data_IF_902220697111
#
_entry.id   IF_902220697111
#
_cell.length_a   1.000
_cell.length_b   1.000
_cell.length_c   1.000
_cell.angle_alpha   90.00
_cell.angle_beta   90.00
_cell.angle_gamma   90.00
#
_symmetry.space_group_name_H-M   'P 1'
#
loop_
_entity.id
_entity.type
_entity.pdbx_description
1 polymer ?
#
# COMPACT_ATOMS: atom_id res chain seq x y z
N UNK A 1 14.59 22.50 35.76
CA UNK A 1 14.44 21.64 35.84
C UNK A 1 14.67 20.20 35.31
N UNK A 2 14.80 20.55 33.91
CA UNK A 2 15.56 19.10 33.11
C UNK A 2 16.60 19.44 33.33
N UNK A 3 17.85 19.91 33.23
CA UNK A 3 19.07 20.01 33.23
C UNK A 3 19.60 19.12 34.53
N UNK A 4 19.31 18.97 35.67
CA UNK A 4 19.47 18.00 36.47
C UNK A 4 18.81 16.37 36.70
N UNK A 5 17.87 15.97 35.94
CA UNK A 5 17.58 14.78 35.65
C UNK A 5 17.52 13.75 34.12
N UNK A 6 18.51 13.40 33.76
CA UNK A 6 18.76 13.09 32.43
C UNK A 6 17.90 11.86 32.34
N UNK A 7 17.17 10.66 32.92
CA UNK A 7 15.95 9.87 32.41
C UNK A 7 15.04 10.81 32.42
N UNK A 8 14.81 11.69 32.92
CA UNK A 8 13.39 11.97 32.54
C UNK A 8 13.20 13.20 31.32
N UNK A 9 14.34 13.80 30.71
CA UNK A 9 14.97 14.21 29.76
C UNK A 9 15.07 13.30 28.68
N UNK A 10 16.00 12.24 28.80
CA UNK A 10 15.45 10.59 27.73
C UNK A 10 14.10 10.07 27.45
N UNK A 11 13.41 10.13 28.34
CA UNK A 11 12.61 9.69 28.25
C UNK A 11 11.33 10.51 27.58
N UNK A 12 11.11 11.95 27.97
CA UNK A 12 10.47 13.11 26.79
C UNK A 12 11.16 12.83 25.62
N UNK A 13 12.64 12.19 25.27
CA UNK A 13 12.78 12.26 24.01
C UNK A 13 12.73 10.88 23.31
N UNK A 14 12.34 10.09 24.10
CA UNK A 14 11.86 8.89 23.35
C UNK A 14 9.94 8.56 23.09
N UNK A 15 9.61 9.61 23.65
CA UNK A 15 8.14 9.83 23.37
C UNK A 15 7.77 10.92 22.22
N UNK A 16 8.68 11.65 22.33
CA UNK A 16 8.49 12.64 21.23
C UNK A 16 9.56 12.21 19.96
N UNK A 17 10.46 11.25 19.87
CA UNK A 17 11.06 9.99 18.73
C UNK A 17 9.33 9.27 18.43
N UNK A 18 8.50 8.87 19.38
CA UNK A 18 7.51 7.89 19.07
C UNK A 18 6.18 8.82 17.84
N UNK A 19 6.45 9.92 18.49
CA UNK A 19 5.21 11.13 17.96
C UNK A 19 5.47 11.38 16.73
N UNK A 20 6.85 11.70 16.44
CA UNK A 20 7.22 12.15 15.47
C UNK A 20 7.52 11.01 14.58
N UNK A 21 7.38 9.67 14.44
CA UNK A 21 7.42 9.02 13.66
C UNK A 21 6.22 8.04 13.46
N UNK A 22 4.84 8.46 14.31
CA UNK A 22 3.67 7.89 14.14
C UNK A 22 3.26 9.44 13.28
N UNK A 23 3.56 10.43 13.42
CA UNK A 23 3.21 11.56 12.60
C UNK A 23 3.40 11.77 11.22
N UNK A 24 4.94 11.39 11.03
CA UNK A 24 5.30 11.02 9.80
C UNK A 24 5.08 9.44 8.91
N UNK A 25 4.49 8.44 9.84
CA UNK A 25 3.42 7.73 9.17
C UNK A 25 2.77 8.03 8.51
N UNK A 26 1.41 8.75 9.41
CA UNK A 26 0.58 9.75 9.10
C UNK A 26 0.36 10.33 7.61
N UNK A 27 1.31 11.26 7.64
CA UNK A 27 1.82 11.94 6.35
C UNK A 27 1.84 11.35 5.73
N UNK A 28 2.72 10.11 5.81
CA UNK A 28 3.06 9.52 4.12
C UNK A 28 1.98 8.95 4.13
N UNK A 29 1.13 8.21 5.25
CA UNK A 29 -0.18 7.71 4.52
C UNK A 29 -1.17 8.58 3.90
N UNK A 30 -1.54 9.89 4.21
CA UNK A 30 -1.79 10.85 3.70
C UNK A 30 -1.32 11.30 2.42
N UNK A 31 0.43 11.17 1.98
CA UNK A 31 0.91 11.11 0.88
C UNK A 31 0.72 10.05 0.17
N UNK A 32 0.99 9.01 0.72
CA UNK A 32 0.43 7.44 -0.19
C UNK A 32 -0.47 6.89 -0.05
N UNK A 33 -2.02 8.29 -0.25
CA UNK A 33 -3.64 7.71 -0.84
C UNK A 33 -3.15 7.54 -1.82
N UNK A 34 -2.57 8.20 -2.44
CA UNK A 34 -2.17 7.90 -4.05
C UNK A 34 -1.19 7.05 -4.69
N UNK A 35 -0.19 6.41 -3.80
CA UNK A 35 1.02 5.74 -4.28
C UNK A 35 0.13 3.87 -3.86
N UNK A 36 -0.84 4.01 -2.89
CA UNK A 36 -1.63 3.15 -2.43
C UNK A 36 -2.67 2.57 -3.61
N UNK A 37 -3.20 3.44 -4.28
CA UNK A 37 -4.18 3.71 -5.51
C UNK A 37 -3.49 2.99 -6.36
N UNK A 38 -2.09 3.49 -6.65
CA UNK A 38 -1.31 2.94 -7.99
C UNK A 38 -0.89 1.90 -7.87
N UNK A 39 -0.49 1.46 -6.54
CA UNK A 39 -0.12 0.09 -6.24
C UNK A 39 -1.09 -0.86 -6.65
N UNK A 40 -2.22 -0.75 -6.43
CA UNK A 40 -3.60 -1.47 -6.23
C UNK A 40 -3.94 -1.47 -7.75
N UNK A 41 -3.76 -0.51 -8.37
CA UNK A 41 -4.11 -0.64 -10.15
C UNK A 41 -3.05 -1.38 -10.46
N UNK A 42 -1.96 -1.37 -10.21
CA UNK A 42 -0.89 -2.16 -10.81
C UNK A 42 -1.00 -3.48 -10.61
N UNK A 43 -1.27 -3.66 -9.06
CA UNK A 43 -1.81 -5.42 -8.81
C UNK A 43 -2.94 -5.91 -9.73
N UNK A 44 -3.86 -4.99 -9.93
CA UNK A 44 -5.11 -5.64 -10.80
C UNK A 44 -4.90 -5.64 -12.24
N UNK A 45 -3.87 -4.58 -12.69
CA UNK A 45 -3.18 -4.32 -14.11
C UNK A 45 -2.41 -5.75 -14.37
N UNK A 46 -1.95 -6.81 -13.54
CA UNK A 46 -0.94 -7.42 -13.12
C UNK A 46 -1.45 -9.04 -13.21
N UNK A 47 -2.52 -9.23 -12.48
CA UNK A 47 -3.64 -9.95 -11.88
C UNK A 47 -4.23 -10.75 -13.25
N UNK A 48 -4.04 -12.08 -13.48
CA UNK A 48 -4.63 -12.99 -14.41
C UNK A 48 -5.74 -13.78 -13.71
N UNK A 49 -6.59 -14.44 -14.55
CA UNK A 49 -7.38 -15.19 -14.11
C UNK A 49 -6.59 -16.57 -13.76
N UNK A 50 -6.84 -17.31 -11.99
CA UNK A 50 -6.43 -18.34 -11.64
C UNK A 50 -6.93 -19.89 -12.58
N UNK A 51 -5.94 -20.81 -13.29
CA UNK A 51 -6.13 -21.38 -14.73
C UNK A 51 -6.85 -22.71 -13.52
N UNK A 52 -6.80 -22.98 -12.62
CA UNK A 52 -7.47 -23.70 -11.51
C UNK A 52 -8.58 -23.57 -10.36
N UNK A 53 -8.96 -22.14 -10.53
CA UNK A 53 -10.06 -21.57 -9.61
C UNK A 53 -10.92 -20.63 -10.74
N UNK A 54 -11.80 -21.20 -11.14
CA UNK A 54 -12.60 -19.95 -12.17
C UNK A 54 -13.32 -19.40 -10.43
N UNK A 55 -13.32 -17.78 -11.55
CA UNK A 55 -13.35 -16.70 -10.55
C UNK A 55 -12.48 -15.80 -9.48
N UNK A 56 -11.01 -17.12 -9.57
CA UNK A 56 -10.02 -16.38 -8.51
C UNK A 56 -8.94 -15.31 -9.60
N UNK A 57 -8.40 -14.56 -8.93
CA UNK A 57 -7.29 -13.97 -9.86
C UNK A 57 -6.14 -14.14 -8.71
N UNK A 58 -4.61 -14.08 -9.58
CA UNK A 58 -3.47 -14.54 -9.47
C UNK A 58 -2.62 -13.61 -10.32
N UNK A 59 -1.55 -13.08 -9.35
CA UNK A 59 -0.35 -12.40 -9.94
C UNK A 59 1.19 -13.62 -9.82
N UNK A 60 1.21 -14.24 -10.89
CA UNK A 60 2.32 -14.96 -11.34
C UNK A 60 3.18 -14.37 -12.55
N UNK A 61 4.45 -14.53 -12.43
CA UNK A 61 5.17 -14.52 -11.51
C UNK A 61 4.77 -13.47 -10.85
N UNK A 62 4.97 -13.21 -9.32
CA UNK A 62 5.20 -11.99 -8.79
C UNK A 62 5.73 -11.20 -8.93
N UNK A 63 6.24 -10.12 -9.32
CA UNK A 63 6.98 -8.82 -9.94
C UNK A 63 7.76 -8.82 -8.09
N UNK A 64 9.08 -8.18 -8.29
CA UNK A 64 9.88 -7.33 -7.14
C UNK A 64 8.73 -6.64 -6.77
N UNK A 65 9.06 -5.93 -5.09
CA UNK A 65 8.83 -4.78 -4.57
C UNK A 65 9.29 -3.84 -5.38
N UNK A 66 10.63 -3.97 -5.76
CA UNK A 66 11.75 -2.60 -6.47
C UNK A 66 10.51 -2.67 -8.40
N UNK A 67 10.37 -3.97 -8.78
CA UNK A 67 9.50 -3.54 -10.44
C UNK A 67 8.43 -2.88 -9.93
N UNK A 68 7.64 -3.28 -8.70
CA UNK A 68 6.01 -3.15 -8.31
C UNK A 68 6.12 -1.27 -8.16
N UNK A 69 7.34 -0.74 -7.25
CA UNK A 69 7.29 0.56 -7.08
C UNK A 69 7.72 1.75 -8.03
N UNK A 70 8.61 1.29 -9.43
CA UNK A 70 8.77 1.56 -10.19
C UNK A 70 7.36 1.89 -11.24
N UNK A 71 6.85 0.58 -10.88
CA UNK A 71 5.10 0.34 -11.85
C UNK A 71 4.41 1.92 -11.76
N UNK A 72 4.34 2.06 -10.09
CA UNK A 72 3.60 2.48 -9.58
C UNK A 72 4.07 4.18 -9.08
N UNK A 73 5.12 4.89 -10.10
CA UNK A 73 6.17 5.91 -9.39
C UNK A 73 5.99 5.90 -8.38
N UNK A 74 6.54 5.34 -6.95
CA UNK A 74 6.82 4.92 -5.69
C UNK A 74 8.11 4.99 -5.00
N UNK A 75 8.32 4.41 -3.99
CA UNK A 75 9.60 3.62 -3.34
C UNK A 75 8.92 2.22 -2.77
N UNK A 76 9.70 1.54 -2.63
CA UNK A 76 9.65 -0.06 -2.47
C UNK A 76 9.18 -0.59 -0.63
N UNK A 77 9.53 0.67 -0.02
CA UNK A 77 9.24 0.56 1.26
C UNK A 77 7.76 0.98 1.11
N UNK A 78 6.98 1.69 0.40
CA UNK A 78 5.67 2.20 0.57
C UNK A 78 5.21 0.79 -0.45
N UNK A 79 5.64 0.17 -1.29
CA UNK A 79 5.16 -1.15 -1.98
C UNK A 79 5.20 -1.82 -0.91
N UNK A 80 5.74 -2.35 0.32
CA UNK A 80 6.06 -2.94 1.26
C UNK A 80 5.30 -3.01 2.26
N UNK A 81 4.51 -2.14 2.72
CA UNK A 81 3.50 -1.11 3.23
C UNK A 81 2.62 -1.24 3.33
N UNK A 82 1.96 -0.99 1.79
CA UNK A 82 0.68 -1.16 0.92
C UNK A 82 0.47 -2.95 0.89
N UNK A 83 1.40 -3.79 0.46
CA UNK A 83 1.21 -5.04 0.45
C UNK A 83 0.65 -5.62 1.66
N UNK A 84 1.59 -5.40 3.08
CA UNK A 84 1.08 -5.83 4.71
C UNK A 84 0.16 -5.61 4.83
N UNK A 85 -0.46 -4.22 4.28
CA UNK A 85 -1.55 -3.54 4.60
C UNK A 85 -2.82 -4.69 4.38
N UNK A 86 -2.86 -4.74 2.60
CA UNK A 86 -3.80 -5.20 1.49
C UNK A 86 -4.09 -7.03 2.57
N UNK A 87 -2.74 -7.65 2.91
CA UNK A 87 -2.57 -8.73 3.48
C UNK A 87 -3.75 -8.96 4.33
N UNK A 88 -3.17 -7.85 5.62
CA UNK A 88 -4.03 -7.93 7.00
C UNK A 88 -5.61 -7.46 7.24
N UNK A 89 -6.25 -6.79 5.35
CA UNK A 89 -7.40 -6.86 5.68
C UNK A 89 -7.84 -7.66 4.47
N UNK A 90 -6.96 -9.02 4.26
CA UNK A 90 -7.56 -9.94 3.95
C UNK A 90 -8.03 -9.72 2.15
N UNK A 91 -7.18 -8.87 1.45
CA UNK A 91 -7.58 -8.91 0.09
C UNK A 91 -6.75 -9.20 -0.65
N UNK A 92 -5.68 -9.48 -0.07
CA UNK A 92 -4.44 -10.35 -0.60
C UNK A 92 -4.14 -11.23 0.04
N UNK A 93 -3.96 -12.42 -0.70
CA UNK A 93 -2.92 -13.49 -0.17
C UNK A 93 -1.57 -13.97 -0.84
N UNK A 94 -0.53 -13.72 -0.06
CA UNK A 94 0.90 -14.10 -0.79
C UNK A 94 1.43 -15.75 -0.40
N UNK A 95 1.50 -16.73 -1.25
CA UNK A 95 1.91 -18.32 -1.46
C UNK A 95 3.00 -18.13 -2.22
N UNK A 96 4.01 -18.40 -2.30
CA UNK A 96 5.71 -18.02 -2.38
C UNK A 96 5.88 -17.49 -3.46
N UNK A 97 5.89 -17.50 -4.78
CA UNK A 97 6.40 -16.07 -5.91
C UNK A 97 4.42 -16.25 -6.43
N UNK A 98 3.40 -15.93 -5.73
CA UNK A 98 2.18 -15.81 -6.62
C UNK A 98 1.39 -15.28 -5.35
N UNK A 99 0.28 -14.14 -5.58
CA UNK A 99 -0.35 -12.94 -5.11
C UNK A 99 -1.22 -13.78 -5.44
N UNK A 100 -2.47 -13.95 -4.64
CA UNK A 100 -4.21 -14.02 -4.70
C UNK A 100 -4.59 -13.23 -4.39
N UNK A 101 -5.95 -12.67 -5.30
CA UNK A 101 -6.46 -11.53 -4.90
C UNK A 101 -7.87 -12.47 -4.53
N UNK A 102 -7.96 -12.25 -3.36
CA UNK A 102 -9.56 -12.87 -2.65
C UNK A 102 -10.07 -11.97 -2.38
N UNK A 103 -10.49 -10.80 -2.64
CA UNK A 103 -11.23 -9.31 -2.89
C UNK A 103 -11.18 -8.64 -3.96
N UNK A 104 -11.52 -8.96 -5.24
CA UNK A 104 -11.18 -8.46 -6.16
C UNK A 104 -11.84 -6.99 -6.31
N UNK A 105 -13.52 -7.27 -5.99
CA UNK A 105 -14.10 -5.84 -6.06
C UNK A 105 -13.56 -5.19 -4.84
N UNK A 106 -13.40 -5.16 -3.47
CA UNK A 106 -12.55 -4.55 -2.88
C UNK A 106 -11.57 -3.91 -3.18
N UNK A 107 -10.50 -4.62 -3.83
CA UNK A 107 -9.11 -4.18 -4.40
C UNK A 107 -9.32 -3.03 -5.41
N UNK A 108 -10.64 -3.54 -6.06
CA UNK A 108 -11.23 -2.27 -7.50
C UNK A 108 -11.89 -1.16 -7.01
N UNK A 109 -12.33 -1.20 -5.43
CA UNK A 109 -12.78 -0.01 -5.15
C UNK A 109 -11.86 1.09 -4.28
N UNK A 110 -10.65 0.32 -3.78
CA UNK A 110 -9.47 1.02 -3.17
C UNK A 110 -8.87 1.94 -4.37
N UNK A 111 -8.68 1.12 -5.65
CA UNK A 111 -8.25 1.26 -6.60
C UNK A 111 -8.93 2.35 -7.11
N UNK A 112 -10.21 2.92 -7.24
CA UNK A 112 -11.30 4.02 -7.54
C UNK A 112 -11.16 5.54 -6.84
N UNK A 113 -11.19 4.71 -5.50
CA UNK A 113 -11.62 6.20 -4.34
C UNK A 113 -11.22 7.43 -4.42
N UNK A 114 -10.08 7.58 -5.28
CA UNK A 114 -9.49 8.87 -5.51
C UNK A 114 -9.48 9.37 -6.99
N UNK A 115 -10.22 8.37 -7.65
CA UNK A 115 -10.35 8.57 -9.47
C UNK A 115 -11.79 9.48 -9.61
N UNK A 116 -11.82 10.92 -9.04
CA UNK A 116 -12.82 11.40 -9.18
C UNK A 116 -12.56 12.29 -10.89
N UNK A 117 -11.82 11.75 -11.55
CA UNK A 117 -11.48 12.62 -12.86
C UNK A 117 -11.25 11.71 -14.34
N UNK A 118 -12.55 11.17 -14.41
CA UNK A 118 -13.15 9.90 -15.57
C UNK A 118 -14.15 10.41 -16.00
N UNK A 119 -14.97 11.18 -15.94
CA UNK A 119 -16.60 11.50 -16.88
C UNK A 119 -16.73 12.59 -17.64
N UNK A 120 -15.28 13.27 -17.48
CA UNK A 120 -16.02 14.52 -18.41
C UNK A 120 -14.42 14.69 -19.61
N UNK A 121 -14.59 13.66 -20.63
CA UNK A 121 -13.96 14.25 -21.52
C UNK A 121 -14.45 13.98 -22.63
N UNK A 122 -15.62 15.32 -23.30
CA UNK A 122 -16.14 15.13 -24.33
C UNK A 122 -15.16 14.80 -25.57
N UNK A 123 -15.45 13.71 -26.32
CA UNK A 123 -15.01 13.31 -27.65
C UNK A 123 -15.32 14.97 -27.79
N UNK A 124 -13.38 14.81 -28.80
CA UNK A 124 -13.15 15.67 -29.83
C UNK A 124 -12.35 14.89 -30.62
#
# INVERSE_FOLDING_TARGET
MLKNRPQIAFNIIQKLVKIIRTADDRIMDLATLGAHQRVCIELLRLAKADPVKPGCWMVYPLPTQAEIAALASTTRETVARVMSQLAEDGMIRKVHKTVYIDSREKLTELANRLNPRREDAPAR
#
